data_IF_299445812379
#
_entry.id   IF_299445812379
#
_cell.length_a   1.000
_cell.length_b   1.000
_cell.length_c   1.000
_cell.angle_alpha   90.00
_cell.angle_beta   90.00
_cell.angle_gamma   90.00
#
_symmetry.space_group_name_H-M   'P 1'
#
loop_
_entity.id
_entity.type
_entity.pdbx_description
1 polymer ?
#
# COMPACT_ATOMS: atom_id res chain seq x y z
N UNK A 1 17.77 8.25 1.54
CA UNK A 1 16.01 8.36 1.45
C UNK A 1 15.59 9.05 0.12
N UNK A 2 15.03 7.90 -0.79
CA UNK A 2 14.25 8.84 -2.00
C UNK A 2 12.99 9.47 -1.55
N UNK A 3 12.71 10.50 -2.27
CA UNK A 3 11.24 11.23 -2.72
C UNK A 3 10.94 11.07 -4.10
N UNK A 4 9.85 10.53 -3.92
CA UNK A 4 9.13 9.96 -5.61
C UNK A 4 9.27 11.50 -6.38
N UNK A 5 8.99 12.42 -5.85
CA UNK A 5 8.53 13.34 -6.43
C UNK A 5 9.55 14.65 -6.58
N UNK A 6 10.45 14.53 -6.33
CA UNK A 6 11.64 15.06 -5.92
C UNK A 6 12.71 14.88 -6.89
N UNK A 7 12.88 13.36 -6.91
CA UNK A 7 13.37 12.74 -7.69
C UNK A 7 13.45 12.99 -9.46
N UNK A 8 12.08 12.73 -9.62
CA UNK A 8 11.60 12.60 -10.80
C UNK A 8 11.47 14.18 -11.93
N UNK A 9 11.17 15.21 -10.58
CA UNK A 9 11.65 16.67 -11.13
C UNK A 9 12.87 17.28 -11.17
N UNK A 10 13.89 16.62 -10.32
CA UNK A 10 15.40 17.02 -10.26
C UNK A 10 15.88 16.17 -12.00
N UNK A 11 15.88 15.16 -11.65
CA UNK A 11 15.93 14.51 -13.12
C UNK A 11 15.38 14.77 -14.45
N UNK A 12 14.26 15.40 -14.26
CA UNK A 12 13.48 16.29 -15.62
C UNK A 12 14.34 17.29 -15.51
N UNK A 13 14.67 18.30 -15.20
CA UNK A 13 15.29 19.39 -15.01
C UNK A 13 17.01 18.95 -15.75
N UNK A 14 17.63 17.85 -15.44
CA UNK A 14 18.97 17.72 -15.86
C UNK A 14 18.79 16.87 -17.25
N UNK A 15 17.71 16.48 -17.61
CA UNK A 15 17.67 15.68 -18.97
C UNK A 15 17.01 15.83 -19.64
N UNK A 16 17.31 16.54 -20.58
CA UNK A 16 15.96 16.85 -21.36
C UNK A 16 14.78 15.75 -22.05
N UNK A 17 15.80 14.35 -22.30
CA UNK A 17 14.55 13.60 -22.45
C UNK A 17 13.38 12.92 -21.53
N UNK A 18 13.91 13.33 -20.01
CA UNK A 18 13.44 12.84 -19.31
C UNK A 18 11.78 13.82 -19.21
N UNK A 19 12.87 15.43 -19.05
CA UNK A 19 11.39 15.79 -19.20
C UNK A 19 10.29 15.95 -20.22
N UNK A 20 11.03 15.61 -21.32
CA UNK A 20 10.22 15.48 -22.40
C UNK A 20 9.35 14.19 -22.60
N UNK A 21 9.70 13.00 -21.57
CA UNK A 21 8.52 12.29 -21.25
C UNK A 21 7.77 12.50 -20.64
N UNK A 22 8.04 13.68 -19.30
CA UNK A 22 6.91 13.68 -18.70
C UNK A 22 6.33 14.98 -19.15
N UNK A 23 6.53 15.80 -20.21
CA UNK A 23 5.45 16.74 -20.78
C UNK A 23 4.68 15.89 -21.47
N UNK A 24 5.38 15.13 -22.54
CA UNK A 24 4.49 13.93 -23.42
C UNK A 24 3.35 13.48 -22.78
N UNK A 25 3.31 12.99 -21.46
CA UNK A 25 2.72 12.04 -20.93
C UNK A 25 1.97 12.60 -19.57
N UNK A 26 2.04 13.84 -19.47
CA UNK A 26 1.40 15.33 -18.97
C UNK A 26 0.23 15.13 -20.11
N UNK A 27 0.62 15.79 -21.17
CA UNK A 27 -0.32 16.38 -22.18
C UNK A 27 -1.53 14.86 -22.42
N UNK A 28 -1.09 13.69 -22.71
CA UNK A 28 -1.65 12.65 -22.59
C UNK A 28 -2.59 12.32 -21.62
N UNK A 29 -2.47 12.55 -20.85
CA UNK A 29 -3.47 12.78 -19.22
C UNK A 29 -4.40 13.35 -19.24
N UNK A 30 -4.39 14.92 -19.33
CA UNK A 30 -5.50 16.10 -19.46
C UNK A 30 -6.55 15.20 -20.63
N UNK A 31 -7.63 15.35 -19.94
CA UNK A 31 -8.74 15.51 -21.21
C UNK A 31 -9.07 16.55 -20.91
N UNK A 32 -9.46 16.98 -22.59
CA UNK A 32 -9.77 18.66 -23.01
C UNK A 32 -11.37 18.55 -23.21
N UNK A 33 -12.39 18.74 -22.98
CA UNK A 33 -13.63 18.70 -23.54
C UNK A 33 -14.42 19.95 -24.32
N UNK A 34 -15.05 19.91 -25.14
CA UNK A 34 -15.75 21.26 -26.10
C UNK A 34 -15.50 21.10 -27.59
N UNK A 35 -15.93 22.11 -28.12
CA UNK A 35 -15.67 22.35 -29.43
C UNK A 35 -14.60 21.58 -30.35
N UNK A 36 -14.60 20.86 -31.28
CA UNK A 36 -13.75 20.64 -32.01
C UNK A 36 -12.46 21.60 -32.50
N UNK A 37 -12.98 22.77 -32.41
CA UNK A 37 -11.90 23.67 -33.25
C UNK A 37 -11.11 24.08 -31.99
N UNK A 38 -11.93 24.50 -30.92
CA UNK A 38 -11.55 25.16 -29.48
C UNK A 38 -10.74 24.44 -28.50
N UNK A 39 -11.23 22.62 -28.55
CA UNK A 39 -10.23 21.64 -28.39
C UNK A 39 -8.43 21.69 -28.90
N UNK A 40 -9.01 21.75 -30.31
CA UNK A 40 -7.51 21.81 -31.25
C UNK A 40 -6.81 23.24 -30.58
N UNK A 41 -7.20 23.95 -30.28
CA UNK A 41 -6.73 25.38 -30.01
C UNK A 41 -6.01 25.63 -28.63
N UNK A 42 -6.67 24.59 -27.99
CA UNK A 42 -5.68 24.81 -26.57
C UNK A 42 -5.43 23.25 -26.74
N UNK A 43 -5.10 22.37 -27.25
CA UNK A 43 -3.75 21.36 -27.40
C UNK A 43 -2.93 22.08 -28.30
N UNK A 44 -2.64 23.41 -28.82
CA UNK A 44 -1.95 23.93 -29.66
C UNK A 44 -1.18 24.85 -28.73
N UNK A 45 -2.26 25.21 -28.25
CA UNK A 45 -1.40 26.29 -26.62
C UNK A 45 -0.56 25.29 -25.61
N UNK A 46 -1.30 24.52 -25.42
CA UNK A 46 -0.59 23.44 -24.07
C UNK A 46 0.82 23.38 -24.58
N UNK A 47 0.85 22.76 -26.21
CA UNK A 47 1.73 22.45 -26.29
C UNK A 47 3.28 23.51 -26.97
N UNK A 48 2.62 24.38 -27.50
CA UNK A 48 3.36 25.72 -27.50
C UNK A 48 4.23 26.75 -25.86
N UNK A 49 3.00 26.60 -24.98
CA UNK A 49 3.68 27.10 -23.93
C UNK A 49 4.79 26.16 -22.83
N UNK A 50 4.86 25.19 -23.58
CA UNK A 50 5.62 24.07 -22.72
C UNK A 50 6.75 23.87 -22.37
N UNK A 51 7.46 24.91 -22.78
CA UNK A 51 8.99 25.59 -22.41
C UNK A 51 8.70 27.02 -21.43
N UNK A 52 7.81 27.36 -21.60
CA UNK A 52 7.78 28.64 -20.05
C UNK A 52 7.04 27.95 -18.87
N UNK A 53 7.18 26.49 -18.45
CA UNK A 53 6.20 26.14 -17.57
C UNK A 53 7.12 24.89 -17.13
N UNK A 54 7.20 24.47 -15.83
CA UNK A 54 8.31 24.08 -14.79
C UNK A 54 7.82 22.28 -14.81
N UNK A 55 8.51 21.22 -14.42
CA UNK A 55 8.32 20.61 -14.18
C UNK A 55 7.84 20.02 -13.59
N UNK A 56 7.62 20.75 -12.20
CA UNK A 56 6.27 20.96 -11.58
C UNK A 56 4.84 21.13 -11.80
N UNK A 57 4.36 21.66 -12.57
CA UNK A 57 3.38 21.74 -13.37
C UNK A 57 2.76 20.28 -13.75
N UNK A 58 3.76 19.96 -14.99
CA UNK A 58 3.81 18.87 -15.67
C UNK A 58 3.43 17.75 -14.58
N UNK A 59 4.10 17.52 -13.82
CA UNK A 59 3.75 16.58 -12.67
C UNK A 59 2.71 16.46 -11.67
N UNK A 60 2.33 17.45 -11.74
CA UNK A 60 0.91 18.21 -10.91
C UNK A 60 0.04 17.38 -11.82
N UNK A 61 -0.41 18.03 -13.17
CA UNK A 61 -0.97 17.25 -14.35
C UNK A 61 -1.08 15.59 -14.01
N UNK A 62 -0.22 14.91 -13.83
CA UNK A 62 -0.59 13.71 -13.50
C UNK A 62 -0.64 13.23 -12.95
N UNK A 63 -0.88 13.95 -11.24
CA UNK A 63 -1.68 13.77 -10.10
C UNK A 63 -2.97 13.90 -10.13
N UNK A 64 -3.53 15.13 -10.90
CA UNK A 64 -4.84 15.61 -10.63
C UNK A 64 -5.61 15.19 -11.71
N UNK A 65 -4.97 14.50 -12.77
CA UNK A 65 -5.98 14.04 -14.12
C UNK A 65 -7.20 15.26 -14.27
N UNK A 66 -6.61 15.99 -14.64
CA UNK A 66 -7.66 17.19 -14.84
C UNK A 66 -8.24 16.75 -16.42
N UNK A 67 -9.88 17.22 -16.07
CA UNK A 67 -10.58 17.47 -17.27
C UNK A 67 -10.73 18.91 -17.37
N UNK A 68 -10.51 19.76 -18.36
CA UNK A 68 -10.65 20.93 -19.02
C UNK A 68 -11.81 20.95 -20.07
N UNK A 69 -12.49 21.71 -19.29
CA UNK A 69 -13.56 22.25 -20.26
C UNK A 69 -13.35 23.58 -21.24
N UNK A 70 -13.83 23.75 -22.50
CA UNK A 70 -13.44 24.70 -23.31
C UNK A 70 -14.78 25.29 -23.81
N UNK A 71 -15.13 26.88 -24.08
CA UNK A 71 -16.24 26.91 -25.00
C UNK A 71 -17.57 27.69 -23.77
N UNK A 72 -17.47 27.67 -22.83
CA UNK A 72 -18.50 27.93 -21.85
C UNK A 72 -18.45 29.31 -21.56
N UNK A 73 -17.82 30.51 -22.24
CA UNK A 73 -17.97 31.85 -22.09
C UNK A 73 -18.15 32.87 -23.10
N UNK A 74 -19.33 33.44 -22.58
CA UNK A 74 -20.03 34.78 -23.35
C UNK A 74 -18.82 35.52 -23.74
N UNK A 75 -19.08 35.91 -24.98
CA UNK A 75 -18.79 36.71 -25.55
C UNK A 75 -17.51 38.22 -24.85
N UNK A 76 -16.11 37.64 -25.03
CA UNK A 76 -15.05 38.41 -24.52
C UNK A 76 -13.55 37.73 -24.54
N UNK A 77 -13.15 37.06 -25.64
CA UNK A 77 -12.16 36.36 -26.43
C UNK A 77 -11.20 35.68 -25.18
N UNK A 78 -11.95 35.33 -24.03
CA UNK A 78 -11.06 34.15 -23.28
C UNK A 78 -11.33 32.87 -23.06
N UNK A 79 -10.51 32.00 -23.15
CA UNK A 79 -11.32 30.51 -22.76
C UNK A 79 -12.12 30.17 -21.58
N UNK A 80 -13.40 30.08 -21.12
CA UNK A 80 -13.54 29.91 -19.93
C UNK A 80 -13.54 28.51 -19.23
N UNK A 81 -12.17 28.06 -18.77
CA UNK A 81 -11.36 27.16 -18.07
C UNK A 81 -12.13 26.33 -16.91
N UNK A 82 -12.90 25.18 -16.91
CA UNK A 82 -12.99 24.82 -15.61
C UNK A 82 -12.32 23.37 -15.21
N UNK A 83 -11.47 23.40 -14.52
CA UNK A 83 -10.82 22.25 -14.16
C UNK A 83 -11.70 21.35 -13.16
N UNK A 84 -11.80 20.24 -13.34
CA UNK A 84 -12.28 18.96 -12.47
C UNK A 84 -11.71 18.01 -12.66
N UNK A 85 -10.49 17.20 -11.17
CA UNK A 85 -10.33 16.32 -10.62
C UNK A 85 -11.17 15.19 -11.53
N UNK A 86 -10.64 14.31 -12.00
CA UNK A 86 -10.89 12.74 -12.14
C UNK A 86 -9.98 11.75 -11.65
N UNK A 87 -10.17 11.07 -10.82
CA UNK A 87 -9.44 10.39 -10.30
C UNK A 87 -8.31 10.54 -9.78
N UNK A 88 -8.06 11.61 -8.80
CA UNK A 88 -6.59 11.91 -8.40
C UNK A 88 -5.89 10.98 -7.79
N UNK A 89 -4.52 11.04 -7.77
CA UNK A 89 -4.03 9.81 -7.12
C UNK A 89 -3.57 9.82 -5.55
N UNK A 90 -4.73 9.74 -5.17
CA UNK A 90 -4.84 10.50 -3.47
C UNK A 90 -4.22 9.06 -2.55
N UNK A 91 -3.97 7.72 -3.15
CA UNK A 91 -2.89 7.40 -2.30
C UNK A 91 -1.47 6.63 -2.45
N UNK A 92 -0.65 7.27 -3.66
CA UNK A 92 0.41 7.48 -4.09
C UNK A 92 1.80 7.76 -3.01
N UNK A 93 1.02 8.39 -1.95
CA UNK A 93 2.04 8.66 -0.86
C UNK A 93 2.06 6.88 0.15
N UNK A 94 1.34 5.79 -0.18
CA UNK A 94 1.65 4.83 0.06
C UNK A 94 2.43 3.67 -1.08
N UNK A 95 3.82 4.52 -0.93
CA UNK A 95 5.02 3.56 -1.75
C UNK A 95 5.11 2.39 -1.44
N UNK A 96 4.09 1.74 -0.73
CA UNK A 96 4.37 -0.16 -0.58
C UNK A 96 3.58 -0.69 -1.81
N UNK A 97 2.28 -0.10 -2.01
CA UNK A 97 1.73 -0.85 -2.91
C UNK A 97 1.58 -1.08 -4.39
N UNK A 98 2.65 -0.59 -5.22
CA UNK A 98 2.73 -0.03 -6.39
C UNK A 98 3.88 -1.37 -6.71
N UNK A 99 4.60 -1.97 -5.68
CA UNK A 99 5.70 -2.69 -6.35
C UNK A 99 6.39 -4.22 -4.82
N UNK A 100 6.52 -4.59 -5.64
CA UNK A 100 7.71 -5.68 -4.57
C UNK A 100 9.19 -5.91 -5.04
N UNK A 101 9.83 -5.28 -3.86
CA UNK A 101 11.15 -5.61 -4.42
C UNK A 101 11.88 -6.81 -4.14
N UNK A 102 12.45 -7.56 -4.64
CA UNK A 102 12.65 -8.94 -4.83
C UNK A 102 14.65 -9.01 -5.14
N UNK A 103 15.08 -9.85 -4.93
CA UNK A 103 16.55 -9.89 -5.30
C UNK A 103 16.92 -10.00 -6.69
N UNK A 104 15.91 -10.12 -7.75
CA UNK A 104 16.26 -10.24 -9.01
C UNK A 104 15.40 -9.07 -9.30
N UNK A 105 15.32 -8.41 -8.93
CA UNK A 105 15.08 -6.38 -9.00
C UNK A 105 13.44 -6.29 -8.52
N UNK A 106 12.87 -5.58 -9.04
CA UNK A 106 11.60 -4.76 -9.19
C UNK A 106 10.34 -5.45 -9.41
N UNK A 107 9.22 -6.41 -8.98
CA UNK A 107 8.11 -6.44 -9.52
C UNK A 107 7.05 -5.75 -9.44
N UNK A 108 6.41 -4.85 -10.93
CA UNK A 108 5.52 -4.07 -10.76
C UNK A 108 4.58 -4.34 -10.45
N UNK A 109 3.60 -4.05 -9.62
CA UNK A 109 2.23 -4.53 -9.53
C UNK A 109 1.43 -4.11 -10.17
N UNK A 110 -0.07 -4.46 -10.28
CA UNK A 110 -1.60 -4.16 -10.63
C UNK A 110 -2.25 -4.33 -10.19
N UNK A 111 -2.11 -2.46 -9.30
CA UNK A 111 -3.77 -2.34 -8.14
C UNK A 111 -4.96 -2.74 -8.83
N UNK A 112 -5.61 -3.46 -7.52
CA UNK A 112 -6.41 -4.45 -7.79
C UNK A 112 -8.09 -3.52 -7.82
N UNK A 113 -7.86 -1.96 -7.36
CA UNK A 113 -8.84 -0.96 -7.38
C UNK A 113 -8.48 -0.08 -8.86
N UNK A 114 -9.31 0.28 -9.66
CA UNK A 114 -9.16 1.10 -10.73
C UNK A 114 -8.83 2.42 -10.81
N UNK A 115 -9.05 3.04 -9.44
CA UNK A 115 -8.61 4.84 -9.34
C UNK A 115 -6.86 4.40 -8.87
N UNK A 116 -6.56 3.53 -8.36
CA UNK A 116 -4.97 3.43 -8.40
C UNK A 116 -3.95 2.81 -9.38
N UNK A 117 -4.38 2.80 -10.53
CA UNK A 117 -4.08 2.19 -11.60
C UNK A 117 -2.87 2.92 -12.37
N UNK A 118 -2.80 4.07 -12.19
CA UNK A 118 -2.09 5.43 -12.46
C UNK A 118 -1.16 5.31 -11.95
N UNK A 119 -0.84 4.60 -9.99
CA UNK A 119 0.58 4.98 -9.60
C UNK A 119 1.15 3.94 -9.79
N UNK A 120 1.19 2.41 -10.10
CA UNK A 120 2.39 1.66 -10.79
C UNK A 120 2.86 2.17 -12.12
N UNK A 121 2.20 3.58 -13.22
CA UNK A 121 2.94 3.75 -13.76
C UNK A 121 3.96 5.20 -13.54
N UNK A 122 3.53 5.89 -12.35
CA UNK A 122 4.42 6.97 -11.97
C UNK A 122 5.75 6.31 -10.87
N UNK A 123 5.34 4.95 -10.32
CA UNK A 123 6.67 4.28 -9.87
C UNK A 123 7.31 4.07 -10.17
N UNK A 124 7.00 3.20 -11.74
CA UNK A 124 7.68 2.54 -12.78
C UNK A 124 8.28 3.68 -13.41
N UNK A 125 7.90 5.00 -13.79
CA UNK A 125 8.91 6.11 -14.71
C UNK A 125 10.12 6.22 -13.33
N UNK A 126 9.97 6.33 -11.77
CA UNK A 126 10.36 6.55 -11.02
C UNK A 126 11.79 5.93 -10.75
N UNK A 127 11.50 4.72 -11.36
CA UNK A 127 12.56 3.02 -11.51
C UNK A 127 13.16 3.43 -12.06
N UNK A 128 13.01 3.71 -13.68
CA UNK A 128 13.49 3.65 -14.74
C UNK A 128 14.87 4.88 -14.76
N UNK A 129 14.05 6.07 -14.40
CA UNK A 129 14.85 7.05 -14.23
C UNK A 129 16.17 6.55 -12.81
N UNK A 130 16.22 6.07 -11.74
CA UNK A 130 17.26 5.68 -11.21
C UNK A 130 17.91 4.47 -11.66
N UNK A 131 17.84 3.76 -12.32
CA UNK A 131 18.30 2.81 -12.75
C UNK A 131 17.86 1.62 -12.32
N UNK A 132 16.98 1.12 -11.49
CA UNK A 132 16.51 -0.12 -11.14
C UNK A 132 16.05 -0.99 -11.65
N UNK A 133 16.47 -2.27 -11.89
CA UNK A 133 15.92 -3.35 -12.59
C UNK A 133 14.13 -3.85 -12.62
N UNK A 134 13.73 -3.97 -13.60
CA UNK A 134 12.29 -4.19 -13.70
C UNK A 134 12.43 -5.90 -13.48
N UNK A 135 12.07 -6.63 -12.85
CA UNK A 135 12.20 -8.21 -12.92
C UNK A 135 11.04 -8.27 -13.72
N UNK A 136 9.73 -8.17 -13.39
CA UNK A 136 8.63 -8.08 -14.00
C UNK A 136 7.41 -7.67 -13.99
N UNK A 137 6.19 -7.65 -14.56
CA UNK A 137 4.85 -6.33 -14.24
C UNK A 137 3.43 -7.26 -14.53
N UNK A 138 2.93 -7.49 -13.59
CA UNK A 138 1.90 -8.05 -13.10
C UNK A 138 0.99 -7.30 -13.89
N UNK A 139 -0.17 -8.44 -14.85
CA UNK A 139 -1.10 -7.92 -16.02
C UNK A 139 -2.10 -8.59 -16.04
N UNK A 140 -2.93 -8.16 -16.65
CA UNK A 140 -4.66 -8.55 -16.59
C UNK A 140 -4.35 -10.17 -16.91
N UNK A 141 -5.04 -10.92 -16.12
CA UNK A 141 -6.36 -10.81 -15.04
C UNK A 141 -5.62 -10.56 -13.65
N UNK A 142 -4.56 -10.60 -13.92
CA UNK A 142 -3.65 -10.87 -12.42
C UNK A 142 -4.00 -9.45 -11.50
N UNK A 143 -4.05 -9.23 -10.33
CA UNK A 143 -3.54 -8.08 -9.44
C UNK A 143 -2.87 -8.25 -7.95
N UNK A 144 -2.35 -7.44 -7.98
CA UNK A 144 -0.97 -7.57 -6.97
C UNK A 144 -0.30 -5.98 -6.29
N UNK A 145 -0.61 -6.05 -5.27
CA UNK A 145 -0.37 -4.92 -4.38
C UNK A 145 1.21 -5.03 -3.40
N UNK A 146 2.01 -4.22 -3.20
CA UNK A 146 2.98 -4.62 -2.63
C UNK A 146 2.93 -4.70 -0.86
N UNK A 147 1.56 -4.44 -0.12
CA UNK A 147 1.15 -4.55 0.72
C UNK A 147 1.01 -6.42 1.58
N UNK A 148 0.79 -6.71 0.50
CA UNK A 148 0.64 -8.04 0.78
C UNK A 148 2.16 -9.06 0.44
N UNK A 149 3.26 -8.76 0.34
CA UNK A 149 4.72 -8.86 0.20
C UNK A 149 5.55 -8.55 1.13
N UNK A 150 6.02 -9.99 1.76
CA UNK A 150 7.21 -10.17 3.05
C UNK A 150 8.30 -10.54 2.86
N UNK A 151 9.34 -10.26 2.79
CA UNK A 151 10.51 -10.98 2.34
C UNK A 151 11.18 -11.07 3.74
N UNK A 152 11.46 -12.32 4.11
CA UNK A 152 11.66 -12.74 5.96
C UNK A 152 13.14 -13.31 5.63
N UNK A 153 13.74 -13.06 4.87
CA UNK A 153 15.26 -14.09 4.86
C UNK A 153 15.34 -14.70 3.67
N UNK A 154 15.60 -16.12 3.90
CA UNK A 154 15.99 -16.91 2.61
C UNK A 154 14.26 -17.21 2.47
N UNK A 155 12.81 -16.85 2.91
CA UNK A 155 11.72 -17.55 2.39
C UNK A 155 10.89 -15.65 2.36
N UNK A 156 9.74 -15.72 1.23
CA UNK A 156 8.92 -14.54 1.80
C UNK A 156 7.43 -15.11 2.07
N UNK A 157 6.77 -14.67 2.37
CA UNK A 157 5.16 -14.43 2.29
C UNK A 157 4.23 -13.79 1.61
N UNK A 158 3.66 -14.12 1.15
CA UNK A 158 2.63 -13.05 -0.17
C UNK A 158 1.06 -13.69 0.31
N UNK A 159 0.38 -12.28 0.32
CA UNK A 159 -1.18 -12.75 0.34
C UNK A 159 -1.63 -12.77 -0.67
N UNK A 160 -3.06 -13.22 -0.15
CA UNK A 160 -4.12 -13.53 -1.64
C UNK A 160 -5.13 -13.26 -1.13
N UNK A 161 -5.95 -12.47 -1.48
CA UNK A 161 -7.93 -11.68 -1.06
C UNK A 161 -8.16 -10.80 -1.91
N UNK A 162 -8.57 -9.58 -1.35
CA UNK A 162 -8.94 -8.43 -2.44
C UNK A 162 -8.11 -7.41 -3.10
N UNK A 163 -6.80 -7.41 -2.56
CA UNK A 163 -6.19 -6.70 -3.34
C UNK A 163 -4.86 -7.42 -4.56
N UNK A 164 -4.90 -8.38 -4.01
CA UNK A 164 -3.77 -9.90 -4.92
C UNK A 164 -4.55 -11.00 -5.05
N UNK A 165 -4.44 -11.43 -6.42
CA UNK A 165 -5.38 -12.69 -6.59
C UNK A 165 -3.78 -13.59 -6.72
N UNK A 166 -5.24 -14.75 -7.07
CA UNK A 166 -4.29 -16.01 -8.00
C UNK A 166 -3.47 -16.31 -9.02
N UNK A 167 -4.19 -15.27 -10.28
CA UNK A 167 -3.46 -14.89 -10.96
C UNK A 167 -2.11 -13.96 -10.97
N UNK A 168 -2.16 -13.00 -10.16
CA UNK A 168 -1.27 -12.23 -9.84
C UNK A 168 0.08 -12.44 -9.13
N UNK A 169 -0.10 -13.51 -8.53
CA UNK A 169 0.66 -14.54 -7.61
C UNK A 169 1.00 -15.49 -8.55
N UNK A 170 0.92 -16.24 -9.50
CA UNK A 170 1.23 -17.00 -10.40
C UNK A 170 2.06 -16.13 -11.26
N UNK A 171 2.32 -14.76 -11.40
CA UNK A 171 2.58 -13.97 -12.53
C UNK A 171 4.13 -13.76 -12.14
N UNK A 172 3.75 -13.34 -10.13
CA UNK A 172 4.94 -12.80 -9.55
C UNK A 172 5.71 -13.93 -9.12
N UNK A 173 5.48 -14.67 -8.96
CA UNK A 173 6.41 -16.13 -8.99
C UNK A 173 7.34 -16.14 -10.27
N UNK A 174 6.53 -16.63 -11.31
CA UNK A 174 6.86 -16.87 -12.52
C UNK A 174 8.25 -15.46 -12.35
N UNK A 175 8.35 -14.20 -11.79
CA UNK A 175 9.65 -13.24 -11.96
C UNK A 175 10.74 -13.64 -11.50
N UNK A 176 10.95 -14.60 -10.79
CA UNK A 176 11.86 -15.55 -10.28
C UNK A 176 12.62 -15.14 -8.82
N UNK A 177 11.79 -15.13 -7.77
CA UNK A 177 12.07 -13.53 -6.79
C UNK A 177 13.03 -13.94 -6.14
N UNK A 178 13.80 -15.32 -6.19
CA UNK A 178 15.40 -15.07 -5.33
C UNK A 178 14.95 -16.32 -4.09
N UNK A 179 13.75 -15.98 -3.76
CA UNK A 179 13.63 -17.39 -2.64
C UNK A 179 13.50 -18.14 -2.73
N UNK A 180 14.23 -19.20 -1.59
CA UNK A 180 14.30 -20.87 -1.38
C UNK A 180 12.55 -21.09 -1.41
N UNK A 181 11.59 -20.76 -0.40
CA UNK A 181 10.36 -20.76 -0.06
C UNK A 181 9.45 -19.76 -0.18
N UNK A 182 7.94 -19.58 -0.59
CA UNK A 182 7.25 -18.74 -0.81
C UNK A 182 5.21 -18.97 0.29
N UNK A 183 5.82 -18.54 1.26
CA UNK A 183 4.20 -19.02 1.95
C UNK A 183 2.98 -17.65 1.00
N UNK A 184 1.82 -18.50 0.33
CA UNK A 184 1.34 -17.94 0.05
C UNK A 184 -0.37 -17.81 1.29
N UNK A 185 -0.05 -16.65 2.11
CA UNK A 185 -1.28 -16.44 2.88
C UNK A 185 -2.41 -15.93 2.55
N UNK A 186 -3.71 -17.14 2.56
CA UNK A 186 -4.96 -16.48 1.82
C UNK A 186 -5.47 -15.33 3.49
N UNK A 187 -6.01 -13.87 3.18
CA UNK A 187 -6.47 -13.46 3.74
C UNK A 187 -7.61 -14.17 4.24
N UNK A 188 -7.80 -13.81 5.55
CA UNK A 188 -8.27 -14.83 6.99
C UNK A 188 -9.73 -13.74 6.78
N UNK A 189 -11.17 -14.71 6.78
CA UNK A 189 -12.39 -13.69 7.32
C UNK A 189 -12.17 -13.40 8.56
N UNK A 190 -12.43 -12.03 9.12
CA UNK A 190 -12.66 -11.46 10.70
C UNK A 190 -13.85 -12.11 11.07
N UNK A 191 -13.21 -12.76 12.34
CA UNK A 191 -14.70 -13.58 13.34
C UNK A 191 -15.41 -12.74 14.08
N UNK A 192 -15.29 -11.71 14.31
CA UNK A 192 -16.64 -10.46 14.45
C UNK A 192 -17.46 -9.85 13.38
N UNK A 193 -16.89 -10.42 12.10
CA UNK A 193 -17.43 -9.60 10.89
C UNK A 193 -18.57 -11.04 10.20
N UNK A 194 -19.42 -10.87 9.71
CA UNK A 194 -20.30 -11.92 9.18
C UNK A 194 -19.47 -12.44 8.03
N UNK A 195 -19.15 -13.50 7.78
CA UNK A 195 -18.95 -13.71 6.86
C UNK A 195 -18.93 -14.07 5.44
N UNK A 196 -20.22 -13.73 5.38
CA UNK A 196 -21.34 -13.82 3.68
C UNK A 196 -21.42 -11.95 3.62
N UNK A 197 -20.83 -11.13 4.87
CA UNK A 197 -20.45 -9.90 4.41
C UNK A 197 -19.44 -9.10 4.94
N UNK A 198 -18.39 -10.01 4.55
CA UNK A 198 -16.58 -9.09 5.05
C UNK A 198 -16.48 -7.62 4.75
N UNK A 199 -15.79 -7.55 5.08
CA UNK A 199 -15.16 -5.80 4.73
C UNK A 199 -13.97 -5.46 4.69
N UNK A 200 -13.87 -6.04 3.59
CA UNK A 200 -11.94 -6.37 2.93
C UNK A 200 -11.11 -4.92 3.68
N UNK A 201 -11.44 -4.14 4.12
CA UNK A 201 -10.95 -2.68 4.28
C UNK A 201 -10.60 -2.91 6.00
N UNK A 202 -11.11 -4.03 6.49
CA UNK A 202 -10.53 -4.67 8.00
C UNK A 202 -8.95 -5.42 8.06
N UNK A 203 -8.66 -5.95 6.83
CA UNK A 203 -7.63 -6.30 6.93
C UNK A 203 -7.23 -6.75 5.29
N UNK A 204 -6.55 -5.55 4.82
CA UNK A 204 -6.95 -5.20 2.86
C UNK A 204 -5.79 -6.09 2.46
N UNK A 205 -4.89 -5.94 3.49
CA UNK A 205 -2.98 -6.56 3.06
C UNK A 205 -2.49 -7.32 4.55
N UNK A 206 -1.65 -8.22 3.70
CA UNK A 206 -0.85 -8.76 4.77
C UNK A 206 -0.44 -7.96 6.14
N UNK A 207 0.02 -6.96 5.70
CA UNK A 207 0.79 -5.72 6.56
C UNK A 207 0.31 -5.02 7.25
N UNK A 208 -1.41 -5.36 7.45
CA UNK A 208 -2.16 -4.73 8.00
C UNK A 208 -2.85 -5.10 9.56
N UNK A 209 -2.78 -6.84 9.33
CA UNK A 209 -2.26 -7.82 10.77
C UNK A 209 -1.62 -8.81 10.96
N UNK A 210 -0.40 -8.54 9.87
CA UNK A 210 1.08 -9.30 10.58
C UNK A 210 2.50 -8.66 10.06
N UNK A 211 3.43 -8.42 10.54
CA UNK A 211 4.26 -7.26 10.03
C UNK A 211 5.49 -8.38 10.81
N UNK A 212 7.11 -8.03 10.57
CA UNK A 212 8.08 -8.12 11.32
C UNK A 212 9.10 -6.95 11.91
N UNK A 213 9.41 -7.41 13.16
CA UNK A 213 9.63 -6.05 14.13
C UNK A 213 11.96 -6.85 14.30
N UNK A 214 11.60 -8.06 14.39
CA UNK A 214 13.31 -8.31 14.65
C UNK A 214 12.93 -9.63 13.54
N UNK A 215 14.59 -10.04 13.26
CA UNK A 215 14.96 -11.43 12.91
C UNK A 215 14.23 -12.55 14.06
N UNK A 216 13.50 -12.12 15.00
CA UNK A 216 12.67 -13.39 15.94
C UNK A 216 11.72 -12.86 16.22
N UNK A 217 11.17 -12.12 15.99
CA UNK A 217 9.81 -11.14 16.52
C UNK A 217 8.69 -10.41 15.29
N UNK A 218 7.92 -11.20 15.27
CA UNK A 218 6.51 -10.91 14.49
C UNK A 218 5.62 -9.77 15.43
N UNK A 219 4.98 -9.41 14.60
CA UNK A 219 3.98 -8.59 15.21
C UNK A 219 3.04 -8.98 14.72
N UNK A 220 1.64 -9.31 15.20
CA UNK A 220 0.16 -9.44 14.62
C UNK A 220 -1.27 -9.75 15.04
N UNK A 221 -2.15 -9.91 14.79
CA UNK A 221 -3.11 -10.21 15.72
C UNK A 221 -3.55 -11.84 15.51
N UNK A 222 -2.98 -12.19 16.79
CA UNK A 222 -3.26 -14.17 16.75
C UNK A 222 -4.25 -14.30 16.19
N UNK A 223 -5.23 -13.89 16.69
CA UNK A 223 -7.15 -14.19 16.07
C UNK A 223 -6.64 -14.64 14.60
N UNK A 224 -6.49 -13.40 13.44
CA UNK A 224 -5.91 -13.52 12.20
C UNK A 224 -5.54 -14.66 11.57
N UNK A 225 -3.93 -14.24 12.72
CA UNK A 225 -2.82 -15.34 12.28
C UNK A 225 -3.21 -17.10 12.14
N UNK A 226 -3.76 -17.33 13.48
CA UNK A 226 -4.52 -18.72 13.42
C UNK A 226 -5.45 -18.88 12.32
N UNK A 227 -6.13 -17.80 11.99
CA UNK A 227 -7.49 -18.12 10.86
C UNK A 227 -6.73 -18.33 9.21
N UNK A 228 -5.74 -17.12 8.72
CA UNK A 228 -5.15 -17.20 7.47
C UNK A 228 -4.84 -18.63 7.57
N UNK A 229 -4.59 -18.81 6.31
CA UNK A 229 -3.82 -20.13 5.79
C UNK A 229 -3.14 -19.98 4.94
N UNK A 230 -1.46 -20.71 4.97
CA UNK A 230 -0.59 -20.43 3.99
C UNK A 230 -0.41 -22.07 3.25
N UNK A 231 -0.51 -21.55 2.41
CA UNK A 231 -0.03 -22.83 1.29
C UNK A 231 1.78 -22.59 0.81
N UNK A 232 2.24 -23.44 0.66
CA UNK A 232 3.86 -23.79 1.02
C UNK A 232 4.24 -23.77 -0.38
N UNK A 233 4.86 -23.21 -1.06
CA UNK A 233 6.02 -22.98 -2.21
C UNK A 233 7.46 -23.12 -1.95
N UNK A 234 7.66 -24.21 -2.71
CA UNK A 234 9.32 -24.76 -3.17
C UNK A 234 9.59 -24.00 -4.14
N UNK A 235 10.67 -23.46 -4.56
CA UNK A 235 11.63 -23.49 -5.43
C UNK A 235 12.03 -24.59 -5.99
N UNK A 236 12.21 -24.85 -7.24
CA UNK A 236 12.82 -25.83 -8.40
C UNK A 236 13.92 -25.23 -9.27
N UNK A 237 14.05 -26.50 -9.97
CA UNK A 237 14.59 -25.88 -11.49
C UNK A 237 13.75 -24.90 -12.44
N UNK A 238 12.33 -25.34 -12.84
CA UNK A 238 11.44 -25.31 -13.08
C UNK A 238 10.77 -24.22 -12.90
N UNK A 239 10.21 -23.56 -11.53
CA UNK A 239 10.14 -22.28 -11.29
C UNK A 239 9.64 -22.79 -9.61
N UNK A 240 8.22 -22.14 -9.21
CA UNK A 240 7.65 -22.46 -7.71
C UNK A 240 6.80 -23.80 -8.07
N UNK A 241 6.72 -24.78 -7.10
CA UNK A 241 5.90 -25.84 -6.96
C UNK A 241 5.22 -25.69 -5.76
N UNK A 242 4.01 -26.56 -5.65
CA UNK A 242 3.53 -26.04 -4.06
C UNK A 242 4.15 -27.47 -3.08
N UNK A 243 4.06 -27.47 -2.30
CA UNK A 243 4.35 -28.38 -1.32
C UNK A 243 3.41 -29.76 -1.13
N UNK A 244 2.03 -29.03 -0.84
CA UNK A 244 1.13 -30.02 -1.03
C UNK A 244 0.42 -29.67 0.74
N UNK A 245 1.56 -29.29 1.36
CA UNK A 245 1.26 -28.26 2.92
C UNK A 245 0.46 -27.19 2.88
N UNK A 246 -0.07 -27.19 3.93
CA UNK A 246 -1.64 -26.02 4.40
C UNK A 246 -1.66 -25.87 5.92
N UNK A 247 -1.07 -25.07 6.15
CA UNK A 247 -0.65 -24.73 7.75
C UNK A 247 -1.61 -23.42 7.99
N UNK A 248 -1.53 -22.88 9.32
CA UNK A 248 -2.12 -21.93 9.73
C UNK A 248 -1.03 -20.45 9.55
N UNK A 249 -0.96 -19.71 9.51
CA UNK A 249 -0.17 -18.50 9.55
C UNK A 249 0.62 -18.58 10.82
N UNK A 250 -0.03 -18.61 12.07
CA UNK A 250 0.35 -18.54 13.11
C UNK A 250 1.44 -19.91 13.07
N UNK A 251 0.63 -20.83 12.85
CA UNK A 251 2.01 -22.18 13.32
C UNK A 251 3.01 -22.12 12.29
N UNK A 252 2.71 -21.40 11.13
CA UNK A 252 3.84 -21.69 9.51
C UNK A 252 5.11 -20.60 10.30
N UNK A 253 4.50 -19.65 11.42
CA UNK A 253 5.71 -18.31 11.56
C UNK A 253 6.22 -19.25 12.90
N UNK A 254 5.42 -19.55 13.55
CA UNK A 254 6.28 -20.06 15.22
C UNK A 254 7.33 -21.40 14.64
N UNK A 255 7.18 -22.02 13.57
CA UNK A 255 7.99 -23.23 13.18
C UNK A 255 9.18 -22.55 12.07
N UNK A 256 8.77 -21.47 11.80
CA UNK A 256 10.09 -20.49 11.34
C UNK A 256 10.81 -20.11 12.70
N UNK A 257 10.60 -20.00 13.79
CA UNK A 257 11.28 -19.79 14.59
C UNK A 257 11.31 -18.22 15.75
N UNK A 258 9.95 -17.92 15.07
CA UNK A 258 9.86 -16.39 15.30
C UNK A 258 8.67 -16.36 16.54
N UNK A 259 8.92 -15.11 17.37
CA UNK A 259 7.78 -15.04 18.53
C UNK A 259 6.69 -14.57 17.97
N UNK A 260 5.44 -14.54 18.27
CA UNK A 260 4.39 -13.40 18.27
C UNK A 260 3.74 -12.37 19.41
N UNK A 261 4.15 -10.98 18.68
CA UNK A 261 3.59 -10.22 19.81
C UNK A 261 2.69 -10.13 19.44
N UNK A 262 1.49 -10.57 20.10
CA UNK A 262 -0.22 -10.42 19.84
C UNK A 262 -0.78 -8.88 20.26
N UNK A 263 -1.37 -8.90 19.04
CA UNK A 263 -2.74 -7.75 19.18
C UNK A 263 -3.51 -7.65 19.17
N UNK A 264 -4.14 -7.15 20.20
CA UNK A 264 -5.93 -6.86 20.51
C UNK A 264 -6.21 -6.62 18.69
N UNK A 265 -8.01 -6.72 18.81
CA UNK A 265 -8.57 -6.32 17.77
C UNK A 265 -8.63 -5.08 17.37
N UNK A 266 -8.57 -3.99 18.66
CA UNK A 266 -8.04 -2.57 18.55
C UNK A 266 -6.94 -1.71 18.01
N UNK A 267 -5.79 -3.09 18.55
CA UNK A 267 -4.54 -2.55 17.76
C UNK A 267 -4.51 -2.58 16.42
N UNK A 268 -5.08 -4.03 16.24
CA UNK A 268 -5.00 -4.34 14.70
C UNK A 268 -6.03 -3.09 13.83
N UNK A 269 -7.02 -3.15 14.39
CA UNK A 269 -7.81 -2.09 13.53
C UNK A 269 -6.97 -0.61 13.97
N UNK A 270 -6.49 -0.53 14.14
CA UNK A 270 -5.57 1.04 14.56
C UNK A 270 -4.40 0.59 13.70
N UNK A 271 -4.15 0.14 13.28
CA UNK A 271 -2.95 -0.80 12.39
C UNK A 271 -1.48 -0.43 13.32
N UNK A 272 -1.41 -0.97 13.84
CA UNK A 272 -0.35 -1.20 14.96
C UNK A 272 0.67 -2.26 14.25
N UNK A 273 -0.13 -3.14 13.43
CA UNK A 273 0.89 -4.06 12.85
C UNK A 273 1.76 -3.37 11.82
N UNK A 274 1.13 -2.35 11.12
CA UNK A 274 2.02 -1.17 10.00
C UNK A 274 3.20 -0.94 10.40
N UNK A 275 4.31 -1.28 10.95
CA UNK A 275 4.95 -0.63 11.61
C UNK A 275 6.55 -0.80 10.03
N UNK A 276 7.06 0.25 10.28
CA UNK A 276 8.42 -0.11 9.83
C UNK A 276 9.73 -0.23 10.78
N UNK A 277 9.94 -1.94 10.34
CA UNK A 277 11.72 -2.11 10.83
C UNK A 277 12.54 -1.44 9.80
N UNK A 278 13.50 -0.76 10.40
CA UNK A 278 14.71 -0.02 10.36
C UNK A 278 15.76 -0.41 10.54
N UNK A 279 16.06 -1.11 11.82
CA UNK A 279 17.43 -2.25 11.81
C UNK A 279 16.60 -3.39 12.40
N UNK A 280 17.50 -3.97 13.11
CA UNK A 280 16.86 -5.39 14.03
C UNK A 280 16.42 -5.07 15.20
N UNK A 281 15.36 -5.29 15.39
CA UNK A 281 14.65 -4.54 17.19
C UNK A 281 14.42 -3.46 17.25
N UNK A 282 14.01 -2.42 15.65
CA UNK A 282 14.18 -1.16 15.82
C UNK A 282 13.31 -0.61 14.87
N UNK A 283 11.66 -0.69 15.54
CA UNK A 283 10.56 0.09 14.40
C UNK A 283 10.07 0.99 14.75
N UNK A 284 9.90 1.64 13.76
CA UNK A 284 8.72 2.79 13.49
C UNK A 284 7.07 2.76 12.87
N UNK A 285 6.43 3.27 14.64
CA UNK A 285 5.17 2.51 14.50
C UNK A 285 4.09 3.82 14.47
N UNK A 286 2.97 3.65 14.29
CA UNK A 286 1.99 4.51 14.58
C UNK A 286 1.91 4.76 16.11
N UNK A 287 0.82 6.36 16.54
CA UNK A 287 1.13 6.81 17.77
C UNK A 287 -0.41 5.54 18.15
N UNK A 288 -0.27 4.61 18.67
CA UNK A 288 -1.68 3.79 19.00
C UNK A 288 -3.01 4.37 19.52
N UNK A 289 -2.64 4.89 20.64
CA UNK A 289 -3.54 5.77 21.31
C UNK A 289 -4.33 6.82 20.81
N UNK A 290 -3.86 7.37 20.11
CA UNK A 290 -4.87 8.35 19.28
C UNK A 290 -5.58 8.12 18.28
N UNK A 291 -5.02 7.15 17.11
CA UNK A 291 -5.69 6.21 16.48
C UNK A 291 -6.70 5.47 16.55
N UNK A 292 -6.79 4.75 18.16
CA UNK A 292 -7.56 4.33 18.56
C UNK A 292 -8.99 4.87 18.46
N UNK A 293 -8.64 6.01 18.86
CA UNK A 293 -9.64 7.01 19.20
C UNK A 293 -10.99 7.45 17.83
N UNK A 294 -10.04 7.61 17.23
CA UNK A 294 -10.36 7.59 15.93
C UNK A 294 -11.03 6.71 15.22
N UNK A 295 -10.69 5.06 15.49
CA UNK A 295 -10.97 4.01 14.73
C UNK A 295 -12.34 3.65 15.77
N UNK A 296 -12.51 3.66 17.02
CA UNK A 296 -13.99 3.54 17.45
C UNK A 296 -14.76 4.62 16.81
N UNK A 297 -14.69 6.00 17.24
CA UNK A 297 -15.94 6.93 16.66
C UNK A 297 -16.09 6.47 14.79
N UNK A 298 -15.06 5.83 14.00
CA UNK A 298 -15.44 5.35 12.61
C UNK A 298 -16.71 4.10 12.48
N UNK A 299 -16.48 3.00 13.73
CA UNK A 299 -16.86 1.52 13.83
C UNK A 299 -18.20 2.23 14.66
N UNK A 300 -18.47 3.27 15.97
CA UNK A 300 -19.48 3.36 16.02
C UNK A 300 -20.58 3.99 14.90
N UNK A 301 -20.18 5.27 13.84
CA UNK A 301 -21.14 5.55 12.81
C UNK A 301 -20.81 4.21 12.05
N UNK A 302 -20.20 3.34 11.60
CA UNK A 302 -20.42 2.08 10.78
C UNK A 302 -21.44 1.19 11.77
N UNK A 303 -21.69 1.10 12.78
CA UNK A 303 -22.70 0.08 13.41
C UNK A 303 -23.93 0.92 13.89
N UNK A 304 -23.96 2.32 13.75
CA UNK A 304 -25.17 2.63 14.00
C UNK A 304 -26.20 2.71 12.38
N UNK A 305 -25.08 2.60 11.91
CA UNK A 305 -26.04 2.24 9.86
C UNK A 305 -26.22 0.88 9.80
N UNK A 306 -25.66 0.05 10.16
CA UNK A 306 -25.25 -1.77 10.10
C UNK A 306 -25.28 -2.42 11.58
N UNK A 307 -26.10 -2.40 12.42
CA UNK A 307 -25.35 -2.95 13.54
C UNK A 307 -25.50 -4.47 13.43
N UNK A 308 -26.06 -4.82 12.18
CA UNK A 308 -25.42 -6.79 12.58
C UNK A 308 -24.12 -6.91 11.91
N UNK A 309 -24.04 -6.01 10.46
CA UNK A 309 -22.52 -6.56 10.53
C UNK A 309 -21.64 -5.68 11.57
N UNK A 310 -21.68 -4.32 12.22
CA UNK A 310 -20.66 -4.32 12.78
C UNK A 310 -20.39 -3.87 14.37
N UNK A 311 -21.78 -4.28 14.82
CA UNK A 311 -22.14 -4.35 15.91
C UNK A 311 -21.56 -5.23 17.41
N UNK A 312 -20.89 -6.40 16.78
CA UNK A 312 -19.89 -7.19 17.36
C UNK A 312 -18.93 -6.56 17.55
N UNK A 313 -18.09 -6.42 16.36
CA UNK A 313 -16.57 -5.61 16.34
C UNK A 313 -16.54 -4.51 16.93
N UNK A 314 -17.89 -3.84 16.91
CA UNK A 314 -17.79 -2.36 17.76
C UNK A 314 -17.68 -2.70 19.79
N UNK A 315 -18.49 -3.55 20.12
CA UNK A 315 -18.34 -3.91 21.32
C UNK A 315 -16.93 -4.75 21.65
N UNK A 316 -16.16 -5.01 21.05
CA UNK A 316 -15.37 -5.85 21.49
C UNK A 316 -14.12 -5.13 21.34
N UNK A 317 -14.12 -3.96 20.18
CA UNK A 317 -12.96 -2.46 19.81
C UNK A 317 -13.16 -2.38 21.39
N UNK A 318 -14.41 -2.28 21.85
CA UNK A 318 -14.90 -0.76 23.13
C UNK A 318 -14.49 -1.51 24.67
N UNK A 319 -14.40 -3.33 24.67
CA UNK A 319 -13.51 -3.94 25.76
C UNK A 319 -12.26 -3.74 25.45
N UNK A 320 -11.77 -3.81 24.76
CA UNK A 320 -10.26 -3.80 24.14
C UNK A 320 -9.40 -2.65 24.83
N UNK A 321 -10.37 -1.07 24.25
CA UNK A 321 -9.68 -0.15 24.91
C UNK A 321 -10.30 -0.12 26.34
N UNK A 322 -10.95 -0.30 26.88
CA UNK A 322 -11.43 -0.57 28.37
C UNK A 322 -9.90 -1.35 29.04
N UNK A 323 -9.94 -2.35 28.65
CA UNK A 323 -8.62 -3.41 29.02
C UNK A 323 -7.69 -2.40 28.75
N UNK A 324 -6.76 -1.88 27.81
CA UNK A 324 -5.81 -0.92 27.57
C UNK A 324 -5.55 -0.11 28.08
N UNK A 325 -6.80 0.95 28.39
CA UNK A 325 -6.67 2.07 29.48
C UNK A 325 -6.75 1.74 30.84
N UNK A 326 -7.17 0.29 31.59
CA UNK A 326 -6.81 -0.36 32.90
C UNK A 326 -5.68 -0.50 32.96
N UNK A 327 -5.49 -1.10 32.23
CA UNK A 327 -3.52 -1.73 32.13
C UNK A 327 -2.32 -0.59 32.18
N UNK A 328 -3.00 0.26 31.17
CA UNK A 328 -2.13 1.01 30.83
C UNK A 328 -0.52 1.25 30.05
N UNK A 329 -0.85 -0.26 29.03
CA UNK A 329 0.00 -0.88 28.35
C UNK A 329 -0.59 0.21 26.61
N UNK A 330 -0.54 1.22 26.69
CA UNK A 330 -0.74 1.30 24.74
C UNK A 330 0.19 0.56 23.99
N UNK A 331 -0.23 0.43 22.62
CA UNK A 331 0.61 0.24 21.63
C UNK A 331 1.51 1.82 21.22
N UNK A 332 2.80 1.67 20.91
CA UNK A 332 3.73 0.60 21.30
C UNK A 332 4.68 0.31 22.28
N UNK A 333 3.80 1.18 23.61
CA UNK A 333 4.50 0.69 24.74
C UNK A 333 3.93 -0.36 25.47
N UNK A 334 3.73 -1.29 24.95
CA UNK A 334 3.62 -2.63 25.97
C UNK A 334 4.62 -3.33 26.21
N UNK A 335 4.75 -4.14 27.68
CA UNK A 335 5.78 -4.79 28.28
C UNK A 335 6.43 -6.24 27.39
N UNK A 336 5.79 -6.30 26.45
CA UNK A 336 5.96 -7.81 25.33
C UNK A 336 7.48 -7.16 24.72
N UNK A 337 7.31 -5.67 24.03
CA UNK A 337 8.26 -4.96 23.32
C UNK A 337 9.41 -5.12 23.98
N UNK A 338 9.07 -4.51 25.69
CA UNK A 338 10.56 -4.69 26.22
C UNK A 338 11.29 -5.77 26.37
N UNK A 339 10.24 -6.79 26.22
CA UNK A 339 10.95 -8.32 26.88
C UNK A 339 11.62 -9.48 25.25
N UNK A 340 11.20 -8.58 24.41
CA UNK A 340 12.17 -8.89 23.61
C UNK A 340 12.69 -8.37 22.26
N UNK A 341 13.24 -7.25 23.23
CA UNK A 341 14.17 -6.14 22.96
C UNK A 341 14.06 -5.07 21.61
N UNK A 342 12.85 -5.01 21.66
CA UNK A 342 12.12 -4.42 20.46
C UNK A 342 12.42 -2.90 20.92
N UNK A 343 13.21 -1.89 20.53
CA UNK A 343 13.03 -0.42 20.41
C UNK A 343 11.74 0.26 19.64
N UNK A 344 10.92 0.66 20.32
CA UNK A 344 9.70 1.49 19.40
C UNK A 344 10.20 3.20 19.15
N UNK A 345 10.16 3.54 18.11
CA UNK A 345 10.07 5.09 17.42
C UNK A 345 8.57 5.09 17.13
N UNK A 346 7.88 5.67 18.04
CA UNK A 346 6.61 6.13 17.56
C UNK A 346 6.14 7.88 16.23
N UNK A 347 5.71 7.50 15.86
CA UNK A 347 5.48 8.59 14.60
C UNK A 347 4.34 9.61 14.74
N UNK A 348 3.86 11.29 14.88
CA UNK A 348 2.71 11.08 14.90
C UNK A 348 2.34 11.76 13.41
N UNK A 349 1.42 10.93 13.31
CA UNK A 349 0.59 10.93 11.39
C UNK A 349 -0.75 11.57 11.83
N UNK A 350 -1.05 12.62 12.42
CA UNK A 350 -2.43 13.27 12.65
C UNK A 350 -3.08 13.50 11.73
N UNK A 351 -2.22 13.60 10.35
CA UNK A 351 -3.75 13.45 9.01
C UNK A 351 -3.12 12.53 8.46
N UNK A 352 -2.56 11.50 8.41
CA UNK A 352 -1.78 10.76 7.31
C UNK A 352 -2.21 9.10 7.61
N UNK A 353 -2.40 9.11 9.27
CA UNK A 353 -3.52 7.29 9.40
C UNK A 353 -4.85 7.62 8.43
N UNK A 354 -5.84 9.30 8.40
CA UNK A 354 -6.80 9.13 8.07
C UNK A 354 -7.21 8.62 6.83
N UNK A 355 -6.11 7.72 5.75
CA UNK A 355 -5.90 7.40 4.87
C UNK A 355 -5.68 5.86 4.63
N UNK A 356 -5.51 5.24 6.40
CA UNK A 356 -5.77 3.71 6.15
C UNK A 356 -4.49 2.94 6.56
N UNK A 357 -3.64 3.14 6.71
CA UNK A 357 -2.01 3.10 6.48
C UNK A 357 -0.79 3.49 7.55
N UNK A 358 0.22 2.60 8.04
CA UNK A 358 1.39 2.85 8.68
C UNK A 358 2.32 3.47 8.19
N UNK A 359 3.79 3.47 9.26
CA UNK A 359 5.24 3.63 8.12
C UNK A 359 5.23 2.68 7.22
N UNK A 360 4.88 1.59 7.52
CA UNK A 360 5.29 0.26 6.15
C UNK A 360 4.36 1.08 4.94
N UNK A 361 3.57 0.93 5.35
CA UNK A 361 2.55 1.43 4.11
C UNK A 361 2.92 2.63 3.06
N UNK A 362 3.68 3.36 4.00
CA UNK A 362 4.07 4.25 3.20
C UNK A 362 6.11 4.55 2.93
N UNK A 363 6.28 3.00 2.71
CA UNK A 363 7.78 3.09 2.20
C UNK A 363 7.98 2.07 1.54
N UNK A 364 8.89 2.22 0.60
CA UNK A 364 9.60 1.45 -0.66
C UNK A 364 10.62 0.82 0.26
N UNK A 365 10.97 -0.43 0.69
CA UNK A 365 12.66 -0.51 0.81
C UNK A 365 13.37 -1.05 -0.22
N UNK A 366 14.27 -0.16 -0.85
CA UNK A 366 14.65 -0.48 -1.82
C UNK A 366 16.05 -1.45 -1.88
N UNK A 367 16.97 -1.17 -0.72
CA UNK A 367 18.11 -1.81 0.22
C UNK A 367 17.98 -2.37 1.43
N UNK A 368 17.69 -3.71 2.28
CA UNK A 368 18.33 -3.98 3.35
C UNK A 368 19.57 -4.56 3.56
N UNK A 369 20.41 -3.98 4.66
CA UNK A 369 21.63 -3.97 5.12
C UNK A 369 21.97 -5.32 5.99
#
# INVERSE_FOLDING_TARGET
MLRLKETILDAADRDPAVRRRLVDWAHETVTIRGGRQEVAEARRSMEQNADALDSQHFFTLLLLNPVIEVGEGSTGGGVDVRIMGQEPLANLYFMRDQQAVTECGLVSGRPAKPQRSREAEITRFLWEIIGIPIAGTVREPGTFEGGDFMPMGDFALIGTGDRTNEAGIHQFLACATGFDEIGVVHQPGHPLVPSKRPDPMIDMHLDTYFNVASSGVVIGSEILLRRAQVDVYHRTNEGYEPSGETVTLYDYIRSKGFAVIDLSILEQLSYAANVLCVRDGVILTVEGERVMKTVLANLERKAAVDTARYGRLLRHAEEDYRRIRNVGQFFPHKAEFYQHDIETCPLHFENLTGGYGGPHCMTCALERG
#
